data_IF_436400109426
#
_entry.id   IF_436400109426
#
_cell.length_a   1.000
_cell.length_b   1.000
_cell.length_c   1.000
_cell.angle_alpha   90.00
_cell.angle_beta   90.00
_cell.angle_gamma   90.00
#
_symmetry.space_group_name_H-M   'P 1'
#
loop_
_entity.id
_entity.type
_entity.pdbx_description
1 polymer ?
#
# COMPACT_ATOMS: atom_id res chain seq x y z
N UNK A 1 -12.86 -9.55 -5.40
CA UNK A 1 -13.82 -8.96 -5.16
C UNK A 1 -14.42 -7.24 -5.68
N UNK A 2 -12.98 -7.10 -6.04
CA UNK A 2 -13.05 -5.68 -7.02
C UNK A 2 -14.03 -5.43 -8.23
N UNK A 3 -14.39 -6.90 -9.32
CA UNK A 3 -14.82 -6.68 -10.39
C UNK A 3 -16.64 -6.82 -9.80
N UNK A 4 -16.25 -7.30 -8.54
CA UNK A 4 -18.20 -7.41 -8.17
C UNK A 4 -18.34 -5.81 -7.99
N UNK A 5 -18.04 -5.30 -6.85
CA UNK A 5 -18.00 -3.67 -6.84
C UNK A 5 -18.03 -3.18 -7.65
N UNK A 6 -17.18 -3.48 -8.87
CA UNK A 6 -17.54 -2.70 -10.25
C UNK A 6 -18.89 -3.07 -11.36
N UNK A 7 -18.84 -3.86 -11.09
CA UNK A 7 -20.61 -4.83 -11.93
C UNK A 7 -21.65 -3.74 -10.71
N UNK A 8 -21.52 -4.21 -9.36
CA UNK A 8 -22.49 -3.59 -9.24
C UNK A 8 -22.82 -2.14 -9.26
N UNK A 9 -21.96 -1.64 -9.06
CA UNK A 9 -22.03 -0.23 -9.45
C UNK A 9 -22.22 0.31 -10.95
N UNK A 10 -22.30 -0.80 -12.07
CA UNK A 10 -22.44 -0.29 -13.43
C UNK A 10 -23.75 -0.51 -13.01
N UNK A 11 -24.28 -1.81 -12.79
CA UNK A 11 -25.90 -2.15 -12.40
C UNK A 11 -26.83 -0.92 -11.84
N UNK A 12 -26.29 -0.28 -10.60
CA UNK A 12 -26.84 0.91 -9.64
C UNK A 12 -26.73 1.82 -10.70
N UNK A 13 -25.96 2.71 -11.77
CA UNK A 13 -25.89 3.60 -12.83
C UNK A 13 -27.18 2.89 -13.42
N UNK A 14 -27.07 2.07 -14.23
CA UNK A 14 -28.64 1.30 -15.16
C UNK A 14 -29.88 1.40 -14.33
N UNK A 15 -29.89 0.99 -13.14
CA UNK A 15 -31.04 1.24 -12.35
C UNK A 15 -31.53 2.48 -12.06
N UNK A 16 -30.23 3.61 -11.81
CA UNK A 16 -31.07 4.84 -11.54
C UNK A 16 -31.30 5.66 -12.98
N UNK A 17 -30.75 5.16 -14.02
CA UNK A 17 -31.37 5.92 -15.15
C UNK A 17 -32.52 5.26 -15.96
N UNK A 18 -33.30 4.00 -15.43
CA UNK A 18 -34.30 3.81 -15.79
C UNK A 18 -34.97 3.80 -14.81
N UNK A 19 -34.76 3.77 -13.52
CA UNK A 19 -36.35 4.45 -12.55
C UNK A 19 -36.04 5.49 -11.99
N UNK A 20 -35.00 6.48 -12.48
CA UNK A 20 -35.01 8.04 -12.68
C UNK A 20 -35.42 8.53 -11.33
N UNK A 21 -34.29 7.68 -10.63
CA UNK A 21 -34.57 7.71 -8.81
C UNK A 21 -32.96 7.59 -8.32
N UNK A 22 -32.48 8.95 -7.21
CA UNK A 22 -31.17 9.33 -7.17
C UNK A 22 -30.66 7.67 -6.01
N UNK A 23 -31.54 7.39 -5.34
CA UNK A 23 -31.15 6.36 -4.21
C UNK A 23 -29.84 5.33 -4.92
N UNK A 24 -30.56 4.59 -6.26
CA UNK A 24 -29.11 3.57 -6.91
C UNK A 24 -27.69 4.46 -7.62
N UNK A 25 -28.38 5.87 -7.51
CA UNK A 25 -26.64 6.51 -7.68
C UNK A 25 -26.34 6.54 -7.00
N UNK A 26 -26.34 6.54 -5.62
CA UNK A 26 -25.47 6.63 -4.44
C UNK A 26 -25.13 5.18 -4.10
N UNK A 27 -25.72 4.66 -4.20
CA UNK A 27 -25.18 3.48 -4.18
C UNK A 27 -24.26 2.81 -5.13
N UNK A 28 -24.57 3.42 -6.68
CA UNK A 28 -23.32 3.32 -7.92
C UNK A 28 -21.84 4.02 -7.44
N UNK A 29 -21.95 5.55 -6.99
CA UNK A 29 -21.27 5.93 -6.56
C UNK A 29 -20.33 5.06 -5.83
N UNK A 30 -20.74 4.81 -4.37
CA UNK A 30 -20.39 4.26 -2.93
C UNK A 30 -19.47 2.96 -3.59
N UNK A 31 -20.14 1.98 -4.17
CA UNK A 31 -19.43 0.94 -4.76
C UNK A 31 -18.56 1.12 -5.51
N UNK A 32 -18.11 1.82 -6.61
CA UNK A 32 -17.56 2.36 -7.32
C UNK A 32 -15.78 3.00 -6.30
N UNK A 33 -16.29 3.69 -5.75
CA UNK A 33 -15.59 4.34 -4.63
C UNK A 33 -14.73 2.91 -3.86
N UNK A 34 -15.39 2.59 -3.33
CA UNK A 34 -14.86 1.27 -2.76
C UNK A 34 -14.23 0.34 -3.13
N UNK A 35 -14.68 -0.14 -4.52
CA UNK A 35 -14.26 -1.20 -5.64
C UNK A 35 -12.82 -0.18 -6.28
N UNK A 36 -12.76 0.42 -5.95
CA UNK A 36 -11.44 1.64 -6.84
C UNK A 36 -10.28 1.44 -5.74
N UNK A 37 -10.89 1.84 -4.21
CA UNK A 37 -10.20 1.84 -3.34
C UNK A 37 -9.40 0.28 -2.88
N UNK A 38 -10.25 -0.89 -3.14
CA UNK A 38 -9.74 -2.07 -3.37
C UNK A 38 -8.78 -2.19 -3.72
N UNK A 39 -8.72 -1.87 -4.96
CA UNK A 39 -7.99 -2.19 -5.92
C UNK A 39 -6.39 -1.71 -5.19
N UNK A 40 -6.40 -1.09 -4.81
CA UNK A 40 -4.66 -0.75 -4.43
C UNK A 40 -4.58 -0.91 -3.31
N UNK A 41 -5.36 -1.03 -2.18
CA UNK A 41 -4.63 -1.42 -0.71
C UNK A 41 -4.95 -3.34 -0.85
N UNK A 42 -5.85 -3.40 -1.08
CA UNK A 42 -6.07 -5.03 -1.27
C UNK A 42 -5.40 -6.11 -1.88
N UNK A 43 -4.94 -5.42 -3.00
CA UNK A 43 -4.17 -6.26 -3.76
C UNK A 43 -2.33 -6.22 -3.20
N UNK A 44 -2.22 -5.19 -2.32
CA UNK A 44 -0.55 -5.24 -1.79
C UNK A 44 -0.62 -5.90 -0.83
N UNK A 45 -1.99 -5.97 0.29
CA UNK A 45 -1.99 -7.07 1.22
C UNK A 45 -1.73 -8.67 0.66
N UNK A 46 -2.84 -8.64 -0.27
CA UNK A 46 -2.88 -10.16 -1.19
C UNK A 46 -1.21 -10.64 -1.34
N UNK A 47 -0.47 -9.93 -1.65
CA UNK A 47 0.72 -9.77 -2.38
C UNK A 47 2.25 -9.71 -1.48
N UNK A 48 1.68 -9.32 -0.19
CA UNK A 48 2.55 -9.35 1.02
C UNK A 48 2.43 -10.87 1.51
N UNK A 49 0.98 -11.25 1.44
CA UNK A 49 1.09 -12.53 2.41
C UNK A 49 0.96 -13.88 1.69
N UNK A 50 1.35 -13.49 -0.18
CA UNK A 50 1.51 -14.75 -1.07
C UNK A 50 3.19 -14.75 -1.08
N UNK A 51 4.14 -13.75 -1.07
CA UNK A 51 5.39 -12.66 -0.99
C UNK A 51 5.99 -14.09 0.72
N UNK A 52 5.29 -13.56 1.72
CA UNK A 52 5.45 -14.06 3.19
C UNK A 52 5.29 -15.95 3.21
N UNK A 53 4.80 -16.42 2.41
CA UNK A 53 4.41 -18.00 2.13
C UNK A 53 5.34 -18.62 1.30
N UNK A 54 5.70 -17.52 -0.02
CA UNK A 54 6.24 -18.69 -1.35
C UNK A 54 7.82 -17.93 -1.41
N UNK A 55 8.34 -17.10 -0.06
CA UNK A 55 9.85 -16.71 -0.65
C UNK A 55 10.85 -16.65 0.68
N UNK A 56 11.71 -16.64 0.72
CA UNK A 56 13.04 -15.90 1.52
C UNK A 56 12.99 -14.72 1.81
N UNK A 57 12.83 -14.16 3.27
CA UNK A 57 13.15 -12.86 2.89
C UNK A 57 14.62 -12.77 2.87
N UNK A 58 15.24 -11.41 2.16
CA UNK A 58 16.54 -10.88 2.08
C UNK A 58 16.77 -10.04 3.57
N UNK A 59 18.10 -10.04 3.33
CA UNK A 59 18.46 -8.76 4.56
C UNK A 59 18.28 -7.22 4.29
N UNK A 60 17.96 -6.61 5.11
CA UNK A 60 18.63 -5.15 4.35
C UNK A 60 18.27 -3.93 5.76
N UNK A 61 18.18 -3.00 5.39
CA UNK A 61 17.86 -1.93 6.13
C UNK A 61 16.81 -0.94 5.62
N UNK A 62 16.08 -0.52 6.87
CA UNK A 62 15.07 0.68 6.24
C UNK A 62 15.32 1.97 7.12
N UNK A 63 15.05 2.97 6.60
CA UNK A 63 14.48 4.39 7.27
C UNK A 63 13.32 4.66 7.46
N UNK A 64 12.83 5.39 8.48
CA UNK A 64 11.51 5.47 8.48
C UNK A 64 11.74 7.10 8.85
N UNK A 65 11.13 7.98 7.61
CA UNK A 65 10.34 9.46 7.90
C UNK A 65 9.24 9.32 8.23
N UNK A 66 8.94 10.41 8.94
CA UNK A 66 7.75 11.10 9.22
C UNK A 66 7.48 12.28 8.61
N UNK A 67 6.22 12.55 8.48
CA UNK A 67 5.66 13.79 7.77
C UNK A 67 4.70 14.05 7.99
N UNK A 68 4.37 14.92 8.77
CA UNK A 68 3.44 15.27 10.17
C UNK A 68 2.83 16.97 9.68
N UNK A 69 1.47 16.51 9.08
CA UNK A 69 1.16 17.88 8.59
C UNK A 69 -0.49 17.86 9.23
N UNK A 70 -0.68 19.04 10.46
CA UNK A 70 -1.40 19.88 11.07
C UNK A 70 -2.42 19.12 11.75
N UNK A 71 -2.83 17.51 11.02
CA UNK A 71 -4.16 16.89 11.50
C UNK A 71 -3.40 15.61 11.14
N UNK A 72 -2.81 15.10 9.99
CA UNK A 72 -2.13 13.97 9.72
C UNK A 72 -0.91 13.73 9.97
N UNK A 73 -0.66 12.55 10.29
CA UNK A 73 0.78 12.12 9.76
C UNK A 73 0.86 11.20 8.96
N UNK A 74 2.10 11.40 7.90
CA UNK A 74 2.08 10.11 6.52
C UNK A 74 3.83 9.63 7.10
N UNK A 75 3.73 8.74 6.83
CA UNK A 75 4.98 7.44 6.75
C UNK A 75 5.28 6.98 5.84
N UNK A 76 6.38 7.00 5.73
CA UNK A 76 7.37 6.72 4.55
C UNK A 76 8.32 5.95 5.05
N UNK A 77 8.84 4.76 4.10
CA UNK A 77 9.93 3.89 4.24
C UNK A 77 10.96 3.80 3.62
N UNK A 78 11.94 4.16 3.16
CA UNK A 78 12.90 3.91 2.42
C UNK A 78 13.06 2.39 2.61
N UNK A 79 13.34 1.55 2.24
CA UNK A 79 14.22 0.46 2.19
C UNK A 79 15.26 0.08 1.13
N UNK A 80 16.80 -0.29 1.63
CA UNK A 80 18.13 -0.30 1.28
C UNK A 80 17.86 -2.15 1.36
N UNK A 81 18.68 -2.39 0.34
CA UNK A 81 19.13 -3.81 0.42
C UNK A 81 20.15 -4.23 -0.82
N UNK A 82 21.09 -5.00 -0.85
CA UNK A 82 22.59 -5.12 -1.45
C UNK A 82 21.71 -5.61 -2.58
N UNK A 83 22.53 -5.48 -3.48
CA UNK A 83 22.36 -5.71 -4.96
C UNK A 83 20.99 -5.45 -5.54
N UNK A 84 19.91 -4.75 -4.81
CA UNK A 84 18.98 -3.67 -4.94
C UNK A 84 19.05 -2.14 -5.08
N UNK A 85 18.21 -2.02 -5.72
CA UNK A 85 17.88 -0.19 -6.18
C UNK A 85 17.33 0.16 -4.30
N UNK A 86 16.85 1.14 -4.10
CA UNK A 86 16.94 1.95 -2.80
C UNK A 86 15.10 2.14 -3.60
N UNK A 87 14.24 1.65 -2.80
CA UNK A 87 12.74 1.94 -3.08
C UNK A 87 12.36 3.05 -1.46
N UNK A 88 11.42 3.52 -1.98
CA UNK A 88 10.62 4.69 -1.05
C UNK A 88 8.97 4.69 -1.30
N UNK A 89 8.08 4.36 -0.12
CA UNK A 89 6.63 4.31 0.21
C UNK A 89 5.83 4.64 0.88
N UNK A 90 4.79 4.96 1.29
CA UNK A 90 4.34 5.53 2.37
C UNK A 90 3.63 4.25 2.57
N UNK A 91 3.52 3.67 4.03
CA UNK A 91 2.61 3.08 4.48
C UNK A 91 1.64 3.27 6.02
N UNK A 92 0.95 2.70 6.40
CA UNK A 92 -0.40 2.42 6.83
C UNK A 92 0.31 1.91 8.79
N UNK A 93 0.96 2.29 9.66
CA UNK A 93 1.54 1.53 10.78
C UNK A 93 -0.19 0.84 11.40
N UNK A 94 0.04 -0.70 11.30
CA UNK A 94 -1.09 -1.29 12.28
C UNK A 94 -0.28 -1.62 13.59
N UNK A 95 -1.18 -1.84 14.48
CA UNK A 95 -0.75 -1.90 15.94
C UNK A 95 0.38 -1.60 16.50
N UNK A 96 1.14 -0.31 15.52
CA UNK A 96 2.47 0.02 16.28
C UNK A 96 2.74 1.16 15.09
N UNK A 97 3.16 2.13 15.97
CA UNK A 97 3.40 3.92 14.93
C UNK A 97 4.55 4.35 15.52
N UNK A 98 5.49 4.55 14.76
CA UNK A 98 6.53 4.85 14.73
C UNK A 98 6.83 6.82 15.63
N UNK A 99 7.41 7.16 16.41
CA UNK A 99 7.16 8.79 16.71
C UNK A 99 8.03 9.21 16.26
N UNK A 100 9.75 9.06 16.46
CA UNK A 100 10.44 9.39 15.58
C UNK A 100 10.92 8.92 14.45
N UNK A 101 11.62 9.32 13.31
CA UNK A 101 12.63 9.13 12.43
C UNK A 101 13.68 7.68 12.62
N UNK A 102 13.44 6.47 12.50
CA UNK A 102 14.80 5.84 12.95
C UNK A 102 15.18 5.41 11.63
N UNK A 103 16.56 4.45 11.60
CA UNK A 103 16.79 3.42 10.81
C UNK A 103 16.91 1.88 11.83
N UNK A 104 16.35 1.12 10.90
CA UNK A 104 16.48 -0.17 12.07
C UNK A 104 16.95 -1.51 10.43
N UNK A 105 17.38 -2.72 11.07
CA UNK A 105 17.46 -3.80 10.19
C UNK A 105 16.11 -4.30 9.94
N UNK A 106 16.57 -4.73 8.91
CA UNK A 106 14.82 -5.28 8.27
C UNK A 106 14.79 -6.56 7.26
N UNK A 107 13.59 -7.55 7.68
CA UNK A 107 13.56 -8.60 6.91
C UNK A 107 12.65 -8.06 5.16
N UNK A 108 13.05 -8.39 4.07
CA UNK A 108 12.46 -7.88 2.93
C UNK A 108 11.86 -8.94 2.02
N UNK A 109 10.54 -9.01 2.10
CA UNK A 109 9.97 -9.73 0.65
C UNK A 109 9.70 -8.65 -0.53
N UNK A 110 9.84 -9.61 -1.56
CA UNK A 110 9.69 -9.07 -2.97
C UNK A 110 8.59 -10.38 -3.62
N UNK A 111 7.63 -10.31 -4.47
CA UNK A 111 6.79 -10.89 -5.42
C UNK A 111 7.80 -11.42 -6.42
N UNK A 112 9.21 -10.96 -6.69
CA UNK A 112 9.93 -11.54 -7.84
C UNK A 112 11.53 -10.76 -7.51
N UNK A 113 12.75 -11.41 -7.64
CA UNK A 113 13.94 -10.80 -7.79
C UNK A 113 14.18 -9.65 -8.64
N UNK A 114 14.37 -8.19 -7.84
CA UNK A 114 14.67 -7.13 -8.47
C UNK A 114 13.07 -6.61 -8.76
N UNK A 115 11.99 -6.90 -8.18
CA UNK A 115 11.16 -6.15 -8.15
C UNK A 115 10.86 -5.37 -6.68
N UNK A 116 9.97 -4.44 -6.79
CA UNK A 116 9.73 -3.77 -5.07
C UNK A 116 9.21 -3.88 -4.46
N UNK A 117 9.81 -3.81 -3.05
CA UNK A 117 9.55 -5.00 -2.12
C UNK A 117 8.01 -4.52 -1.94
N UNK A 118 7.54 -5.65 -1.51
CA UNK A 118 5.72 -6.03 -1.13
C UNK A 118 5.60 -5.94 0.45
N UNK A 119 6.55 -6.24 1.36
CA UNK A 119 6.32 -5.94 2.74
C UNK A 119 7.75 -6.33 3.42
N UNK A 120 7.83 -5.10 4.69
CA UNK A 120 9.46 -5.10 5.24
C UNK A 120 8.84 -5.32 6.73
N UNK A 121 9.36 -6.27 7.33
CA UNK A 121 8.92 -6.64 8.97
C UNK A 121 10.28 -5.91 9.70
N UNK A 122 10.37 -5.26 10.47
CA UNK A 122 11.07 -4.73 11.56
C UNK A 122 10.84 -5.84 12.60
N UNK A 123 11.78 -5.46 13.91
CA UNK A 123 11.08 -5.78 15.11
C UNK A 123 9.85 -5.20 15.83
N UNK A 124 9.76 -4.17 15.56
CA UNK A 124 8.53 -3.30 15.94
C UNK A 124 7.02 -3.94 15.09
N UNK A 125 7.65 -4.19 14.11
CA UNK A 125 5.92 -4.29 13.69
C UNK A 125 6.17 -4.45 11.68
N UNK A 126 5.23 -5.00 10.66
CA UNK A 126 4.97 -4.68 9.55
C UNK A 126 4.63 -3.45 8.45
N UNK A 127 5.82 -3.49 7.40
CA UNK A 127 5.53 -2.14 6.67
C UNK A 127 5.22 -2.92 5.43
N UNK A 128 3.45 -2.38 4.62
CA UNK A 128 3.26 -2.92 3.70
C UNK A 128 2.81 -1.70 2.74
N UNK A 129 3.02 -1.67 1.51
CA UNK A 129 3.16 -0.37 0.60
C UNK A 129 1.33 -0.10 0.29
N UNK A 130 1.04 1.16 0.75
CA UNK A 130 -0.06 1.82 0.39
C UNK A 130 -0.15 2.19 -1.09
N UNK A 131 0.44 2.12 -1.04
CA UNK A 131 0.82 2.43 -3.01
C UNK A 131 1.46 1.97 -3.33
N UNK A 132 1.95 1.83 -5.00
CA UNK A 132 3.28 1.27 -5.55
C UNK A 132 4.42 2.03 -5.22
N UNK A 133 5.33 1.23 -4.54
CA UNK A 133 6.58 1.74 -4.95
C UNK A 133 7.26 2.42 -5.49
N UNK A 134 8.22 3.32 -5.05
CA UNK A 134 8.86 4.28 -6.15
C UNK A 134 10.88 4.07 -6.07
N UNK A 135 11.17 4.56 -7.11
CA UNK A 135 12.61 4.20 -7.01
C UNK A 135 13.08 5.61 -6.10
N UNK A 136 13.97 5.63 -5.23
CA UNK A 136 14.90 6.96 -4.68
C UNK A 136 15.57 7.02 -5.40
N UNK A 137 14.78 8.83 -6.15
CA UNK A 137 16.05 9.20 -7.39
C UNK A 137 16.85 10.02 -6.76
N UNK A 138 18.23 9.88 -7.61
CA UNK A 138 19.14 10.35 -7.50
C UNK A 138 19.16 12.20 -7.01
N UNK A 139 18.68 12.81 -6.63
CA UNK A 139 18.41 13.95 -6.32
C UNK A 139 17.30 13.98 -4.83
N UNK A 140 16.99 12.81 -4.48
CA UNK A 140 15.83 12.42 -2.90
C UNK A 140 16.85 11.85 -1.65
N UNK A 141 18.17 12.14 -1.86
CA UNK A 141 19.28 12.49 -0.91
C UNK A 141 19.24 13.61 -0.12
N UNK A 142 19.03 13.41 1.18
CA UNK A 142 19.64 14.83 1.99
C UNK A 142 21.15 14.90 1.50
#
# INVERSE_FOLDING_TARGET
MHLWFIGGAVLGLIAALVLWHPVPLMIAVFLGLVGLSERHCGANIVAAIMAYDSDTPSQGSIAISISAWDSSDTFHVTVRESEHPDWVYEFIPQGWKPKVCFDSPAKIWRAKNGSAPVSVIIEDGVMIPRYPAKLVSANDTP
#
